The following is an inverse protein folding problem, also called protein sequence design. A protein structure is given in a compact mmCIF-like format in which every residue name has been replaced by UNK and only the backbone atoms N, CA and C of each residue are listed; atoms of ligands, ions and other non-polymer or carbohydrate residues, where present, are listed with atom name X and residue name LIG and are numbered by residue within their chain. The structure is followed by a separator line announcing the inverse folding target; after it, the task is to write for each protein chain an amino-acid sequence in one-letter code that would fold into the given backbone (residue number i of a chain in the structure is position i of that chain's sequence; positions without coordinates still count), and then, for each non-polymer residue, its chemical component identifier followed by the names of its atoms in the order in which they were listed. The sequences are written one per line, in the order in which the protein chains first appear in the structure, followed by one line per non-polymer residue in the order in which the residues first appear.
data_IF_163533510134
#
_entry.id   IF_163533510134
#
_cell.length_a   1.000
_cell.length_b   1.000
_cell.length_c   1.000
_cell.angle_alpha   90.00
_cell.angle_beta   90.00
_cell.angle_gamma   90.00
#
_symmetry.space_group_name_H-M   'P 1'
#
loop_
_entity.id
_entity.type
_entity.pdbx_description
1 polymer ?
#
# COMPACT_ATOMS: atom_id res chain seq x y z
N UNK A 1 -7.92 -37.95 6.06
CA UNK A 1 -7.20 -37.52 5.23
C UNK A 1 -7.05 -36.84 3.93
N UNK A 2 -7.20 -35.58 3.64
CA UNK A 2 -6.72 -34.38 4.25
C UNK A 2 -8.47 -33.25 3.90
N UNK A 3 -8.33 -32.48 5.40
CA UNK A 3 -9.16 -31.13 5.16
C UNK A 3 -8.55 -30.82 3.58
N UNK A 4 -9.80 -30.24 2.56
CA UNK A 4 -9.84 -29.63 1.70
C UNK A 4 -10.01 -28.12 2.23
N UNK A 5 -8.43 -27.81 2.64
CA UNK A 5 -8.29 -26.34 3.13
C UNK A 5 -8.08 -25.41 1.69
N UNK A 6 -9.67 -25.49 1.24
CA UNK A 6 -9.55 -24.05 0.08
C UNK A 6 -8.90 -22.96 0.24
N UNK A 7 -7.37 -22.96 -0.48
CA UNK A 7 -6.47 -21.72 -0.80
C UNK A 7 -7.46 -20.29 0.04
N UNK A 8 -7.70 -20.05 1.09
CA UNK A 8 -8.80 -18.84 1.73
C UNK A 8 -8.71 -17.91 -0.21
N UNK A 9 -9.50 -17.46 -1.20
CA UNK A 9 -9.73 -16.70 -1.52
C UNK A 9 -8.63 -15.70 -1.73
N UNK A 10 -7.48 -16.04 -1.99
CA UNK A 10 -6.64 -14.87 -1.82
C UNK A 10 -6.49 -13.60 -2.36
N UNK A 11 -6.77 -13.00 -1.66
CA UNK A 11 -7.90 -11.73 -1.90
C UNK A 11 -7.52 -11.15 -3.40
N UNK A 12 -8.79 -11.39 -4.41
CA UNK A 12 -8.93 -10.14 -5.54
C UNK A 12 -9.11 -8.65 -4.57
N UNK A 13 -7.75 -8.53 -3.91
CA UNK A 13 -7.81 -7.03 -4.51
C UNK A 13 -7.10 -6.83 -5.76
N UNK A 14 -8.30 -5.92 -5.91
CA UNK A 14 -8.19 -5.38 -7.32
C UNK A 14 -6.56 -4.78 -7.53
N UNK A 15 -5.33 -4.83 -8.49
CA UNK A 15 -3.94 -4.36 -8.25
C UNK A 15 -4.11 -3.16 -7.77
N UNK A 16 -3.15 -3.27 -6.80
CA UNK A 16 -3.25 -2.14 -5.49
C UNK A 16 -3.35 -0.95 -6.21
N UNK A 17 -4.17 -0.15 -6.54
CA UNK A 17 -3.87 1.19 -7.62
C UNK A 17 -4.14 2.13 -6.29
N UNK A 18 -3.30 2.50 -5.60
CA UNK A 18 -3.66 3.73 -4.60
C UNK A 18 -3.99 4.95 -5.87
N UNK A 19 -5.30 5.28 -5.87
CA UNK A 19 -5.34 6.46 -6.95
C UNK A 19 -4.94 7.70 -6.85
N UNK A 20 -4.13 7.97 -8.21
CA UNK A 20 -2.84 8.74 -8.47
C UNK A 20 -1.70 9.14 -7.72
N UNK A 21 -1.40 7.79 -6.77
CA UNK A 21 -0.20 7.47 -6.50
C UNK A 21 0.83 7.07 -7.74
N UNK A 22 2.15 7.80 -7.81
CA UNK A 22 3.47 7.09 -8.58
C UNK A 22 4.44 7.05 -7.74
N UNK A 23 5.60 6.70 -8.06
CA UNK A 23 6.68 6.54 -7.82
C UNK A 23 7.56 8.06 -8.24
N UNK A 24 7.11 7.88 -9.10
CA UNK A 24 8.21 9.38 -9.73
C UNK A 24 7.51 10.53 -9.84
N UNK A 25 5.80 10.79 -9.02
CA UNK A 25 5.75 12.24 -8.37
C UNK A 25 6.53 12.00 -7.29
N UNK A 26 6.40 13.79 -7.34
CA UNK A 26 6.65 14.53 -5.73
C UNK A 26 6.44 14.31 -4.87
N UNK A 27 7.05 13.89 -3.70
CA UNK A 27 7.43 13.60 -2.36
C UNK A 27 5.82 14.18 -1.91
N UNK A 28 6.11 15.47 -1.67
CA UNK A 28 4.84 16.42 -1.21
C UNK A 28 3.46 16.44 -1.70
N UNK A 29 3.37 15.44 -3.38
CA UNK A 29 1.74 15.10 -3.45
C UNK A 29 2.12 13.96 -2.97
N UNK A 30 3.06 12.87 -3.55
CA UNK A 30 2.28 11.17 -2.94
C UNK A 30 1.66 11.56 -1.55
N UNK A 31 2.32 12.46 -0.39
CA UNK A 31 2.06 12.21 1.03
C UNK A 31 0.82 13.24 1.21
N UNK A 32 0.62 14.25 0.37
CA UNK A 32 -0.61 14.32 0.59
C UNK A 32 -1.72 13.70 0.53
N UNK A 33 -1.56 12.61 -0.92
CA UNK A 33 -2.81 11.59 -1.61
C UNK A 33 -2.77 10.60 -0.39
N UNK A 34 -1.30 9.62 0.04
CA UNK A 34 -1.90 8.56 1.02
C UNK A 34 -2.23 9.33 2.06
N UNK A 35 -2.14 10.84 2.54
CA UNK A 35 -3.09 11.08 4.10
C UNK A 35 -4.30 11.34 3.71
N UNK A 36 -4.66 11.71 2.33
CA UNK A 36 -6.00 11.78 1.80
C UNK A 36 -6.70 10.43 1.93
N UNK A 37 -5.90 9.67 1.37
CA UNK A 37 -6.97 8.51 1.19
C UNK A 37 -6.33 7.07 2.50
N UNK A 38 -5.87 7.65 3.53
CA UNK A 38 -6.36 7.25 5.32
C UNK A 38 -7.25 7.82 5.54
N UNK A 39 -7.59 8.75 4.71
CA UNK A 39 -8.41 9.46 5.87
C UNK A 39 -10.29 9.25 5.28
N UNK A 40 -9.93 8.18 4.11
CA UNK A 40 -11.01 7.68 3.46
C UNK A 40 -11.35 6.26 3.27
N UNK A 41 -9.94 5.57 3.30
CA UNK A 41 -9.93 4.09 3.44
C UNK A 41 -9.79 3.33 4.89
N UNK A 42 -9.00 4.18 5.57
CA UNK A 42 -8.36 3.94 7.25
C UNK A 42 -6.86 3.75 6.35
N UNK A 43 -6.43 4.09 8.30
CA UNK A 43 -4.71 3.97 7.61
C UNK A 43 -4.02 2.34 7.75
N UNK A 44 -5.10 1.11 8.05
CA UNK A 44 -4.58 0.01 7.89
C UNK A 44 -4.43 -0.64 6.09
N UNK A 45 -5.78 -0.20 5.99
CA UNK A 45 -5.99 -0.25 4.63
C UNK A 45 -4.68 0.03 3.64
N UNK A 46 -4.75 1.28 3.70
CA UNK A 46 -3.20 2.31 3.01
C UNK A 46 -2.10 1.65 2.90
N UNK A 47 -1.36 1.18 3.97
CA UNK A 47 -0.30 0.50 4.49
C UNK A 47 -0.26 -1.04 3.48
N UNK A 48 -1.68 -1.38 3.74
CA UNK A 48 -2.06 -3.05 3.36
C UNK A 48 -1.54 -3.20 1.58
N UNK A 49 -2.16 -1.98 1.07
CA UNK A 49 -2.31 -1.40 -0.61
C UNK A 49 -0.90 -1.37 -1.10
N UNK A 50 0.15 -0.51 -0.09
CA UNK A 50 1.74 -0.29 0.18
C UNK A 50 2.78 -1.25 -0.05
N UNK A 51 2.11 -2.28 0.97
CA UNK A 51 2.81 -3.30 1.33
C UNK A 51 2.57 -4.34 0.07
N UNK A 52 1.30 -4.34 -0.61
CA UNK A 52 1.27 -5.02 -1.81
C UNK A 52 1.87 -4.59 -2.94
N UNK A 53 2.21 -3.00 -3.03
CA UNK A 53 2.37 -2.64 -3.75
C UNK A 53 4.44 -2.89 -4.03
N UNK A 54 4.72 -2.74 -3.17
CA UNK A 54 6.32 -3.29 -2.55
C UNK A 54 6.87 -4.87 -2.97
N UNK A 55 5.47 -5.90 -2.99
CA UNK A 55 5.66 -7.42 -2.80
C UNK A 55 5.34 -7.86 -3.99
N UNK A 56 4.64 -7.07 -4.61
CA UNK A 56 4.12 -7.73 -6.70
C UNK A 56 4.99 -7.15 -6.93
N UNK A 57 5.84 -5.77 -7.02
CA UNK A 57 6.45 -5.30 -8.17
C UNK A 57 7.67 -5.83 -7.94
N UNK A 58 8.55 -6.32 -9.16
CA UNK A 58 9.93 -6.09 -9.51
C UNK A 58 10.61 -5.37 -9.53
N UNK A 59 10.20 -3.30 -9.90
CA UNK A 59 11.11 -2.33 -9.65
C UNK A 59 11.38 -2.17 -8.41
N UNK A 60 12.87 -1.94 -7.87
CA UNK A 60 13.36 -1.45 -6.66
C UNK A 60 12.78 -0.04 -6.39
N UNK A 61 13.01 0.91 -7.24
CA UNK A 61 12.48 2.63 -7.23
C UNK A 61 10.86 2.37 -6.62
N UNK A 62 9.91 1.51 -7.04
CA UNK A 62 8.45 1.32 -6.35
C UNK A 62 8.51 0.90 -5.55
N UNK A 63 9.63 -0.47 -5.04
CA UNK A 63 9.86 -0.88 -3.16
C UNK A 63 10.41 0.24 -2.24
N UNK A 64 11.10 1.05 -2.68
CA UNK A 64 11.84 1.94 -1.83
C UNK A 64 10.80 3.19 -1.29
N UNK A 65 10.21 4.09 -2.31
CA UNK A 65 9.25 4.65 -2.51
C UNK A 65 7.93 4.38 -1.64
N UNK A 66 7.64 3.12 -1.58
CA UNK A 66 6.38 2.54 -1.31
C UNK A 66 7.20 2.61 0.56
N UNK A 67 8.23 2.12 0.50
CA UNK A 67 8.59 1.98 2.00
C UNK A 67 8.13 3.34 2.99
N UNK A 68 9.15 4.26 2.17
CA UNK A 68 9.24 5.48 2.33
C UNK A 68 7.87 6.56 3.32
N UNK A 69 7.08 6.12 2.08
CA UNK A 69 5.28 6.55 2.00
C UNK A 69 4.53 5.67 3.51
N UNK A 70 4.92 4.12 3.79
CA UNK A 70 4.48 4.16 4.58
C UNK A 70 5.19 4.23 6.06
N UNK A 71 6.46 4.46 6.37
CA UNK A 71 6.86 5.01 7.02
C UNK A 71 6.80 5.97 7.36
N UNK A 72 6.50 7.21 6.76
CA UNK A 72 5.46 8.53 6.89
C UNK A 72 4.10 8.21 7.20
N UNK A 73 3.63 7.46 6.44
CA UNK A 73 2.01 7.15 7.23
C UNK A 73 2.27 6.78 8.97
N UNK A 74 3.18 5.88 9.07
CA UNK A 74 3.31 5.34 10.42
C UNK A 74 3.73 6.53 11.08
N UNK A 75 4.41 6.92 11.21
CA UNK A 75 5.22 8.63 11.99
C UNK A 75 3.79 9.59 12.58
N UNK A 76 2.97 9.90 10.94
CA UNK A 76 1.79 10.75 11.24
C UNK A 76 0.78 9.95 11.72
N UNK A 77 0.23 9.14 11.69
CA UNK A 77 -1.03 8.12 11.83
C UNK A 77 -0.87 7.20 13.21
N UNK A 78 0.36 7.02 13.67
CA UNK A 78 0.38 5.43 14.55
C UNK A 78 1.47 6.36 15.77
N UNK A 79 0.42 7.40 16.62
CA UNK A 79 0.80 7.90 17.98
C UNK A 79 0.90 6.33 18.82
#
# INVERSE_FOLDING_TARGET
MPSKSEPRKWARVAPGKLYGWHKDMPQAKRWTLISRAVKRDSYATIVRRLNQLRNLTKDRGTKAIAAKDMAYLKKKFKK
#
